data_IF_855924886771
#
_entry.id   IF_855924886771
#
_cell.length_a   1.000
_cell.length_b   1.000
_cell.length_c   1.000
_cell.angle_alpha   90.00
_cell.angle_beta   90.00
_cell.angle_gamma   90.00
#
_symmetry.space_group_name_H-M   'P 1'
#
loop_
_entity.id
_entity.type
_entity.pdbx_description
1 polymer ?
#
# COMPACT_ATOMS: atom_id res chain seq x y z
N UNK A 1 -13.81 1.49 -35.67
CA UNK A 1 -13.73 1.11 -34.35
C UNK A 1 -13.93 1.79 -33.21
N UNK A 2 -14.50 2.65 -33.21
CA UNK A 2 -15.00 3.39 -31.74
C UNK A 2 -16.62 3.02 -31.21
N UNK A 3 -17.14 2.52 -32.11
CA UNK A 3 -18.38 1.77 -32.02
C UNK A 3 -19.13 0.30 -31.59
N UNK A 4 -18.08 -0.01 -31.24
CA UNK A 4 -18.26 -1.52 -30.50
C UNK A 4 -17.65 -1.39 -28.70
N UNK A 5 -16.79 -0.53 -28.32
CA UNK A 5 -16.25 -0.54 -27.20
C UNK A 5 -17.60 0.26 -25.95
N UNK A 6 -18.96 1.12 -26.92
CA UNK A 6 -19.76 1.57 -25.88
C UNK A 6 -20.92 0.40 -25.49
N UNK A 7 -20.93 -1.20 -25.68
CA UNK A 7 -22.12 -1.77 -24.92
C UNK A 7 -21.31 -2.57 -23.91
N UNK A 8 -20.30 -2.28 -22.87
CA UNK A 8 -20.10 -3.11 -21.60
C UNK A 8 -19.51 -2.33 -20.92
N UNK A 9 -19.45 -0.96 -20.55
CA UNK A 9 -19.69 -0.19 -19.58
C UNK A 9 -20.15 -0.42 -17.98
N UNK A 10 -19.05 -0.97 -17.05
CA UNK A 10 -19.87 -1.32 -15.82
C UNK A 10 -19.54 -0.30 -14.80
N UNK A 11 -20.59 -0.63 -13.95
CA UNK A 11 -20.50 0.52 -12.65
C UNK A 11 -20.11 0.05 -11.62
N UNK A 12 -19.46 0.43 -10.89
CA UNK A 12 -18.17 -0.04 -9.74
C UNK A 12 -18.55 1.20 -8.87
N UNK A 13 -18.99 0.42 -7.72
CA UNK A 13 -18.91 0.94 -5.80
C UNK A 13 -17.65 0.35 -4.89
N UNK A 14 -17.26 1.47 -4.97
CA UNK A 14 -15.74 0.93 -3.82
C UNK A 14 -16.03 1.98 -2.73
N UNK A 15 -15.84 0.31 -1.45
CA UNK A 15 -16.03 1.18 -0.28
C UNK A 15 -14.59 1.02 0.66
N UNK A 16 -14.14 2.69 0.71
CA UNK A 16 -13.19 2.46 1.72
C UNK A 16 -13.38 3.45 3.06
N UNK A 17 -13.21 2.82 4.20
CA UNK A 17 -13.48 3.09 5.69
C UNK A 17 -12.80 4.67 6.17
N UNK A 18 -11.66 5.14 5.18
CA UNK A 18 -10.86 6.33 4.78
C UNK A 18 -10.47 6.11 3.68
N UNK A 19 -10.41 7.97 3.03
CA UNK A 19 -10.05 8.10 1.97
C UNK A 19 -9.79 9.33 1.81
N UNK A 20 -9.02 10.17 0.79
CA UNK A 20 -8.39 11.15 0.63
C UNK A 20 -9.40 12.43 1.69
N UNK A 21 -8.56 13.30 1.88
CA UNK A 21 -7.09 13.73 2.70
C UNK A 21 -6.38 12.71 3.61
N UNK A 22 -6.92 11.79 3.77
CA UNK A 22 -6.18 10.41 4.77
C UNK A 22 -5.57 9.93 3.87
N UNK A 23 -3.91 9.40 3.60
CA UNK A 23 -2.74 8.78 2.38
C UNK A 23 -2.55 7.79 3.82
N UNK A 24 -3.17 6.46 2.69
CA UNK A 24 -2.42 5.29 3.64
C UNK A 24 -2.28 4.64 1.95
N UNK A 25 -1.72 3.19 2.54
CA UNK A 25 -2.27 2.27 1.10
C UNK A 25 -3.05 1.70 0.84
N UNK A 26 -4.04 1.86 1.63
CA UNK A 26 -5.82 1.68 1.25
C UNK A 26 -6.08 2.70 0.52
N UNK A 27 -6.04 3.80 0.90
CA UNK A 27 -6.69 4.69 -0.29
C UNK A 27 -5.93 5.16 -1.32
N UNK A 28 -4.73 5.19 -1.24
CA UNK A 28 -3.81 4.95 -2.81
C UNK A 28 -4.40 3.92 -3.59
N UNK A 29 -4.32 2.50 -2.83
CA UNK A 29 -4.81 1.55 -3.65
C UNK A 29 -6.42 1.73 -4.60
N UNK A 30 -7.14 2.45 -3.14
CA UNK A 30 -8.73 2.51 -3.93
C UNK A 30 -8.63 3.52 -5.00
N UNK A 31 -7.94 5.02 -4.70
CA UNK A 31 -7.54 5.99 -5.70
C UNK A 31 -6.98 5.19 -7.17
N UNK A 32 -5.94 4.26 -7.45
CA UNK A 32 -5.47 3.83 -8.64
C UNK A 32 -6.13 2.51 -8.85
N UNK A 33 -6.92 1.85 -8.85
CA UNK A 33 -7.89 1.14 -9.20
C UNK A 33 -9.38 1.66 -9.76
N UNK A 34 -9.38 2.94 -8.87
CA UNK A 34 -11.13 3.60 -9.53
C UNK A 34 -10.42 4.04 -10.71
N UNK A 35 -9.54 4.92 -10.76
CA UNK A 35 -8.68 5.38 -12.23
C UNK A 35 -8.29 4.41 -13.05
N UNK A 36 -8.03 3.68 -13.08
CA UNK A 36 -7.68 2.49 -13.82
C UNK A 36 -8.74 2.26 -14.45
N UNK A 37 -10.35 1.79 -13.54
CA UNK A 37 -11.09 1.22 -14.14
C UNK A 37 -12.21 2.12 -14.88
N UNK A 38 -11.90 3.65 -14.55
CA UNK A 38 -12.00 5.59 -15.54
C UNK A 38 -11.49 4.98 -16.69
N UNK A 39 -10.08 4.65 -16.73
CA UNK A 39 -9.42 5.10 -17.66
C UNK A 39 -10.24 3.89 -19.03
N UNK A 40 -10.60 2.73 -18.24
CA UNK A 40 -10.88 1.50 -19.48
C UNK A 40 -12.24 1.93 -19.49
N UNK A 41 -12.69 3.48 -19.45
CA UNK A 41 -14.25 3.24 -20.15
C UNK A 41 -15.65 3.12 -18.88
N UNK A 42 -15.26 2.33 -17.67
CA UNK A 42 -16.21 2.36 -16.92
C UNK A 42 -16.23 3.51 -15.79
N UNK A 43 -17.93 3.25 -15.03
CA UNK A 43 -18.43 3.99 -14.35
C UNK A 43 -18.00 3.93 -12.57
N UNK A 44 -17.20 4.83 -11.89
CA UNK A 44 -16.63 4.46 -10.77
C UNK A 44 -17.36 5.73 -9.92
N UNK A 45 -17.54 5.12 -8.51
CA UNK A 45 -18.37 5.45 -7.35
C UNK A 45 -17.51 4.67 -5.96
N UNK A 46 -16.81 6.12 -5.42
CA UNK A 46 -16.22 6.02 -4.46
C UNK A 46 -16.87 5.89 -2.91
N UNK A 47 -16.97 5.46 -2.03
CA UNK A 47 -17.64 5.58 -0.70
C UNK A 47 -17.03 5.94 0.54
N UNK A 48 -16.72 6.28 1.33
CA UNK A 48 -16.38 6.54 2.41
C UNK A 48 -16.81 7.13 3.40
N UNK A 49 -15.96 7.11 4.71
CA UNK A 49 -16.44 7.90 6.32
C UNK A 49 -16.28 9.21 6.24
N UNK A 50 -16.74 9.69 6.31
CA UNK A 50 -16.79 11.55 7.02
C UNK A 50 -16.26 11.71 8.18
N UNK A 51 -14.52 11.37 8.21
CA UNK A 51 -13.89 11.51 9.30
C UNK A 51 -13.44 12.92 9.74
N UNK A 52 -13.36 13.92 8.46
CA UNK A 52 -12.91 15.00 8.47
C UNK A 52 -13.61 16.17 8.50
N UNK A 53 -15.11 15.58 8.39
CA UNK A 53 -16.25 16.74 8.03
C UNK A 53 -16.15 17.12 6.88
N UNK A 54 -15.56 16.84 6.09
CA UNK A 54 -15.82 17.48 4.51
C UNK A 54 -17.62 17.08 3.77
N UNK A 55 -17.40 17.93 2.54
CA UNK A 55 -19.00 17.24 1.93
C UNK A 55 -19.31 16.26 1.77
N UNK A 56 -20.54 16.35 2.34
CA UNK A 56 -21.28 14.58 1.73
C UNK A 56 -20.87 14.07 0.09
N UNK A 57 -20.93 14.87 -0.63
CA UNK A 57 -20.48 14.73 -2.02
C UNK A 57 -19.37 15.25 -2.34
N UNK A 58 -18.59 15.16 -3.21
CA UNK A 58 -17.57 15.70 -4.25
C UNK A 58 -16.80 15.18 -4.97
N UNK A 59 -16.22 15.24 -5.82
CA UNK A 59 -15.48 14.64 -7.10
C UNK A 59 -13.81 15.06 -6.59
N UNK A 60 -12.80 13.87 -6.72
CA UNK A 60 -11.32 13.90 -6.83
C UNK A 60 -10.80 13.22 -7.97
N UNK A 61 -9.99 14.22 -8.40
CA UNK A 61 -9.64 14.03 -9.54
C UNK A 61 -10.81 13.36 -10.74
N UNK A 62 -12.14 13.93 -11.01
CA UNK A 62 -13.06 13.58 -11.32
C UNK A 62 -13.84 12.00 -10.45
N UNK A 63 -13.23 11.46 -9.71
CA UNK A 63 -13.72 10.40 -9.19
C UNK A 63 -14.66 11.01 -8.43
N UNK A 64 -16.27 10.70 -8.67
CA UNK A 64 -17.55 10.85 -7.52
C UNK A 64 -16.94 10.34 -6.13
N UNK A 65 -17.13 11.02 -5.31
CA UNK A 65 -16.86 10.20 -3.85
C UNK A 65 -17.95 10.84 -2.89
N UNK A 66 -18.93 9.92 -2.23
CA UNK A 66 -19.71 9.93 -1.28
C UNK A 66 -19.15 9.85 -0.16
N UNK A 67 -19.22 10.79 1.37
CA UNK A 67 -18.99 10.91 2.28
C UNK A 67 -20.23 10.16 3.80
N UNK A 68 -19.83 9.15 4.40
CA UNK A 68 -20.88 8.63 4.88
C UNK A 68 -20.92 9.20 6.57
N UNK A 69 -21.69 9.91 7.09
CA UNK A 69 -21.95 10.77 8.33
C UNK A 69 -21.08 9.05 9.52
N UNK A 70 -20.41 9.46 10.11
CA UNK A 70 -19.73 8.62 11.20
C UNK A 70 -19.00 9.36 12.56
N UNK A 71 -19.01 8.49 13.56
CA UNK A 71 -18.35 8.76 14.80
C UNK A 71 -16.82 8.38 14.81
N UNK A 72 -16.01 9.16 15.11
CA UNK A 72 -14.58 9.07 14.95
C UNK A 72 -13.99 8.64 16.17
N UNK A 73 -14.10 7.15 15.98
CA UNK A 73 -13.26 6.19 17.37
C UNK A 73 -11.65 6.47 16.60
N UNK A 74 -11.10 6.09 18.23
CA UNK A 74 -9.52 5.86 18.06
C UNK A 74 -9.16 7.41 17.34
N UNK A 75 -9.35 8.25 17.42
CA UNK A 75 -8.68 9.35 16.33
C UNK A 75 -9.07 9.40 15.05
N UNK A 76 -9.87 8.88 14.58
CA UNK A 76 -10.41 8.64 13.37
C UNK A 76 -9.91 7.35 12.48
N UNK A 77 -9.41 6.54 13.23
CA UNK A 77 -8.81 5.42 12.54
C UNK A 77 -9.66 4.19 12.88
N UNK A 78 -10.62 4.10 13.67
CA UNK A 78 -11.79 3.38 13.29
C UNK A 78 -13.41 4.43 13.15
N UNK A 79 -13.66 5.06 11.86
CA UNK A 79 -14.78 5.15 11.73
C UNK A 79 -15.88 4.55 12.16
N UNK A 80 -17.12 4.81 12.76
CA UNK A 80 -18.47 4.08 13.27
C UNK A 80 -19.33 4.81 12.23
N UNK A 81 -20.09 3.99 11.68
CA UNK A 81 -21.17 4.43 11.09
C UNK A 81 -22.32 5.44 11.59
N UNK A 82 -22.61 6.50 11.51
CA UNK A 82 -24.13 7.25 12.03
C UNK A 82 -24.88 7.53 11.26
N UNK A 83 -25.73 6.96 11.57
CA UNK A 83 -27.37 6.59 10.95
C UNK A 83 -28.33 7.56 11.23
N UNK A 84 -27.98 8.57 10.32
CA UNK A 84 -29.12 9.89 10.64
C UNK A 84 -29.81 9.91 9.31
N UNK A 85 -30.23 10.81 9.19
CA UNK A 85 -31.23 11.89 8.02
C UNK A 85 -29.95 11.80 6.89
N UNK A 86 -28.59 12.21 6.79
CA UNK A 86 -27.70 12.56 5.82
C UNK A 86 -27.21 11.00 5.68
N UNK A 87 -27.68 10.09 6.16
CA UNK A 87 -26.87 8.55 5.91
C UNK A 87 -27.82 8.17 4.95
N UNK A 88 -29.34 8.89 5.28
CA UNK A 88 -30.67 7.17 4.91
C UNK A 88 -30.55 8.30 3.39
N UNK A 89 -30.15 9.72 3.29
CA UNK A 89 -30.34 10.36 1.99
C UNK A 89 -29.21 10.03 0.96
N UNK A 90 -27.75 9.45 1.31
CA UNK A 90 -26.86 8.94 0.67
C UNK A 90 -27.60 7.61 0.54
N UNK A 91 -27.83 6.95 1.29
CA UNK A 91 -28.26 5.52 0.88
C UNK A 91 -29.08 5.35 0.50
N UNK A 92 -29.86 6.53 -0.12
CA UNK A 92 -31.39 6.73 -1.23
C UNK A 92 -30.93 6.59 -2.26
N UNK A 93 -29.63 7.55 -2.76
CA UNK A 93 -28.60 7.71 -3.81
C UNK A 93 -28.40 6.80 -4.32
N UNK A 94 -27.45 5.56 -3.08
CA UNK A 94 -26.57 4.69 -4.19
C UNK A 94 -27.36 3.48 -4.55
N UNK A 95 -28.52 3.28 -3.98
CA UNK A 95 -29.67 2.46 -4.37
C UNK A 95 -29.86 2.66 -5.84
N UNK A 96 -30.38 3.48 -5.98
CA UNK A 96 -30.62 4.05 -7.33
C UNK A 96 -29.68 3.85 -8.63
N UNK A 97 -28.42 4.05 -8.14
CA UNK A 97 -27.21 3.92 -9.29
C UNK A 97 -26.73 2.53 -9.92
N UNK A 98 -27.61 1.94 -9.37
CA UNK A 98 -27.75 0.26 -10.39
C UNK A 98 -25.84 -0.20 -10.52
N UNK A 99 -25.35 -0.35 -9.64
CA UNK A 99 -23.76 -0.48 -9.71
C UNK A 99 -23.85 -2.41 -10.57
N UNK A 100 -22.75 -2.67 -11.19
CA UNK A 100 -22.71 -4.22 -10.95
C UNK A 100 -21.80 -4.78 -10.38
N UNK A 101 -20.86 -4.30 -9.61
CA UNK A 101 -19.98 -4.75 -8.69
C UNK A 101 -19.73 -3.64 -7.76
N UNK A 102 -19.89 -4.16 -6.42
CA UNK A 102 -19.38 -3.77 -5.09
C UNK A 102 -18.24 -4.26 -4.72
N UNK A 103 -16.68 -3.54 -4.54
CA UNK A 103 -16.09 -3.86 -3.99
C UNK A 103 -15.68 -3.28 -2.24
N UNK A 104 -15.11 -4.11 -1.77
CA UNK A 104 -14.90 -3.39 -0.58
C UNK A 104 -13.54 -3.79 0.33
N UNK A 105 -12.99 -2.48 0.65
CA UNK A 105 -11.85 -2.35 0.93
C UNK A 105 -11.72 -2.64 2.25
N UNK A 106 -10.39 -3.60 2.66
CA UNK A 106 -10.82 -4.34 4.35
C UNK A 106 -12.15 -4.42 4.92
N UNK A 107 -12.22 -5.86 5.69
CA UNK A 107 -13.29 -7.05 6.32
C UNK A 107 -13.85 -5.73 7.36
N UNK A 108 -12.74 -5.58 8.47
CA UNK A 108 -13.51 -5.27 9.36
C UNK A 108 -13.77 -4.02 10.25
N UNK A 109 -14.30 -3.32 9.08
CA UNK A 109 -15.04 -1.94 9.22
C UNK A 109 -16.67 -2.17 9.69
N UNK A 110 -17.63 -1.67 10.39
CA UNK A 110 -18.61 -1.35 9.88
C UNK A 110 -19.00 -0.93 8.73
N UNK A 111 -18.36 -0.23 8.17
CA UNK A 111 -18.18 0.56 6.86
C UNK A 111 -18.21 -0.38 5.91
N UNK A 112 -17.62 -1.32 6.23
CA UNK A 112 -17.29 -2.47 5.50
C UNK A 112 -18.32 -3.63 4.85
N UNK A 113 -18.83 -3.61 6.76
CA UNK A 113 -20.41 -4.37 6.43
C UNK A 113 -21.91 -3.76 6.18
N UNK A 114 -21.55 -2.59 5.56
CA UNK A 114 -22.62 -1.33 5.04
C UNK A 114 -22.79 -1.77 3.31
N UNK A 115 -21.19 -1.56 3.05
CA UNK A 115 -21.39 -1.89 1.45
C UNK A 115 -21.52 -3.56 0.79
N UNK A 116 -21.37 -4.38 1.78
CA UNK A 116 -21.57 -5.63 1.44
C UNK A 116 -23.36 -5.88 1.34
N UNK A 117 -23.59 -5.20 2.49
CA UNK A 117 -25.55 -4.83 2.37
C UNK A 117 -26.05 -4.39 1.78
N UNK A 118 -25.67 -3.35 1.12
CA UNK A 118 -25.88 -2.43 -0.01
C UNK A 118 -26.39 -3.20 -1.22
N UNK A 119 -24.91 -3.45 -1.72
CA UNK A 119 -24.53 -4.90 -3.00
C UNK A 119 -25.54 -5.79 -2.76
N UNK A 120 -25.78 -6.70 -1.76
CA UNK A 120 -26.77 -7.53 -1.43
C UNK A 120 -28.17 -6.75 -2.05
N UNK A 121 -28.68 -6.17 -1.42
CA UNK A 121 -30.12 -5.56 -1.64
C UNK A 121 -30.26 -4.82 -2.87
N UNK A 122 -29.10 -4.20 -3.34
CA UNK A 122 -28.90 -4.02 -5.30
C UNK A 122 -28.59 -5.26 -6.05
N UNK A 123 -28.78 -6.41 -5.66
CA UNK A 123 -27.99 -7.56 -6.34
C UNK A 123 -26.76 -7.43 -7.14
N UNK A 124 -26.08 -6.47 -6.53
CA UNK A 124 -24.90 -6.18 -7.67
C UNK A 124 -23.53 -7.55 -6.95
N UNK A 125 -22.97 -7.88 -7.79
CA UNK A 125 -21.85 -8.66 -7.29
C UNK A 125 -21.00 -8.40 -5.90
N UNK A 126 -20.38 -8.64 -5.24
CA UNK A 126 -19.68 -8.39 -4.33
C UNK A 126 -18.26 -8.60 -3.66
N UNK A 127 -17.18 -8.18 -3.79
CA UNK A 127 -15.90 -8.96 -3.35
C UNK A 127 -15.57 -7.68 -1.97
N UNK A 128 -14.74 -8.52 -1.52
CA UNK A 128 -14.01 -8.25 -0.27
C UNK A 128 -12.34 -8.14 -0.21
N UNK A 129 -11.71 -7.07 -0.53
CA UNK A 129 -10.62 -7.18 -0.38
C UNK A 129 -9.77 -6.62 0.95
N UNK A 130 -9.18 -7.94 1.21
CA UNK A 130 -8.28 -8.03 2.73
C UNK A 130 -6.92 -7.04 2.05
N UNK A 131 -6.18 -6.22 3.02
CA UNK A 131 -5.04 -5.34 2.78
C UNK A 131 -3.88 -5.74 4.13
N UNK A 132 -4.33 -6.50 5.29
CA UNK A 132 -3.76 -6.33 6.35
C UNK A 132 -3.46 -7.78 6.62
N UNK A 133 -2.16 -8.25 7.25
CA UNK A 133 -1.80 -9.74 7.43
C UNK A 133 -1.69 -9.91 9.28
N UNK A 134 -1.94 -8.95 10.23
CA UNK A 134 -2.68 -9.20 11.72
C UNK A 134 -3.66 -8.54 11.80
N UNK A 135 -4.16 -8.75 13.39
CA UNK A 135 -5.01 -7.47 13.59
C UNK A 135 -4.74 -6.50 14.30
N UNK A 136 -5.88 -5.57 14.11
CA UNK A 136 -5.28 -3.82 14.83
C UNK A 136 -5.02 -3.95 16.00
N UNK A 137 -3.73 -3.29 16.51
CA UNK A 137 -3.67 -2.78 17.53
C UNK A 137 -3.39 -1.54 18.01
N UNK A 138 -3.84 -1.78 19.07
CA UNK A 138 -4.00 0.05 20.04
C UNK A 138 -2.57 -0.03 20.94
N UNK A 139 -2.02 -0.92 21.20
CA UNK A 139 -0.97 -1.45 21.63
C UNK A 139 -1.25 -1.06 23.50
N UNK A 140 -2.41 -2.03 23.49
CA UNK A 140 -2.84 -2.08 24.94
C UNK A 140 -3.38 -3.36 24.61
N UNK A 141 -2.95 -4.76 25.59
CA UNK A 141 -3.46 -6.07 25.19
C UNK A 141 -4.66 -6.57 26.03
N UNK A 142 -5.45 -5.61 26.65
CA UNK A 142 -6.62 -5.66 27.34
C UNK A 142 -7.76 -5.05 25.65
N UNK A 143 -7.37 -4.37 25.26
CA UNK A 143 -8.28 -3.54 24.24
C UNK A 143 -7.90 -4.49 22.75
N UNK A 144 -6.99 -4.97 22.58
CA UNK A 144 -6.55 -5.85 21.80
C UNK A 144 -6.90 -7.43 21.38
N UNK A 145 -7.20 -7.52 22.88
CA UNK A 145 -7.72 -8.73 23.13
C UNK A 145 -9.36 -8.62 22.94
N UNK A 146 -10.23 -7.26 22.97
CA UNK A 146 -11.71 -6.94 23.13
C UNK A 146 -11.41 -6.76 21.10
N UNK A 147 -10.86 -5.89 20.66
CA UNK A 147 -10.32 -6.16 19.38
C UNK A 147 -10.66 -7.08 18.01
N UNK A 148 -9.98 -8.29 18.81
CA UNK A 148 -9.92 -9.36 18.50
C UNK A 148 -10.99 -9.79 18.29
N UNK A 149 -11.79 -9.99 19.21
CA UNK A 149 -13.12 -11.02 19.38
C UNK A 149 -13.86 -10.19 18.61
N UNK A 150 -14.00 -8.59 18.61
CA UNK A 150 -14.69 -8.08 17.49
C UNK A 150 -14.93 -8.20 16.03
N UNK A 151 -13.55 -8.01 15.91
CA UNK A 151 -13.28 -8.78 14.37
C UNK A 151 -13.66 -10.17 13.89
N UNK A 152 -13.28 -11.16 14.92
CA UNK A 152 -13.58 -12.43 14.43
C UNK A 152 -15.26 -12.45 14.18
N UNK A 153 -15.66 -11.69 15.06
CA UNK A 153 -17.35 -11.55 15.06
C UNK A 153 -18.33 -10.79 13.81
N UNK A 154 -17.41 -10.06 13.82
CA UNK A 154 -17.70 -8.87 12.73
C UNK A 154 -17.20 -9.62 11.21
N UNK A 155 -16.28 -10.33 11.20
CA UNK A 155 -15.92 -11.25 9.99
C UNK A 155 -17.01 -12.37 9.44
N UNK A 156 -17.54 -12.79 10.56
CA UNK A 156 -18.48 -14.08 10.35
C UNK A 156 -19.79 -13.85 9.96
N UNK A 157 -20.32 -12.02 10.77
CA UNK A 157 -20.96 -11.51 10.05
C UNK A 157 -21.12 -10.99 8.41
N UNK A 158 -20.07 -10.55 8.06
CA UNK A 158 -19.31 -9.92 6.65
C UNK A 158 -20.09 -11.73 6.13
N UNK A 159 -19.31 -12.56 6.03
CA UNK A 159 -19.26 -13.69 5.32
C UNK A 159 -20.87 -14.33 5.28
N UNK A 160 -21.71 -13.93 5.70
CA UNK A 160 -23.18 -13.75 5.44
C UNK A 160 -23.88 -12.94 4.50
N UNK A 161 -23.06 -11.61 4.04
CA UNK A 161 -23.49 -10.74 2.78
C UNK A 161 -22.49 -10.93 1.82
N UNK A 162 -21.03 -11.70 1.89
CA UNK A 162 -20.20 -11.03 0.86
C UNK A 162 -19.29 -12.81 0.99
N UNK A 163 -19.44 -13.89 -0.21
CA UNK A 163 -18.31 -14.61 -0.04
C UNK A 163 -17.34 -14.96 -0.66
N UNK A 164 -16.53 -13.40 -2.03
CA UNK A 164 -15.51 -13.28 -2.54
C UNK A 164 -14.89 -12.55 -1.87
N UNK A 165 -13.93 -13.31 -1.40
CA UNK A 165 -12.87 -12.53 -0.89
C UNK A 165 -11.29 -12.74 -1.81
N UNK A 166 -10.34 -11.64 -2.00
CA UNK A 166 -9.35 -11.63 -2.33
C UNK A 166 -8.02 -10.97 -1.09
N UNK A 167 -7.15 -11.32 -1.57
CA UNK A 167 -6.16 -10.35 -0.66
C UNK A 167 -5.28 -9.83 -1.75
N UNK A 168 -4.54 -8.98 -1.29
CA UNK A 168 -3.61 -7.75 -2.14
C UNK A 168 -2.45 -8.71 -2.09
N UNK A 169 -2.36 -9.30 -1.21
CA UNK A 169 -0.74 -10.50 -1.30
C UNK A 169 -1.30 -12.05 -0.99
N UNK A 170 -0.27 -12.86 -1.14
CA UNK A 170 -0.88 -14.43 -0.91
C UNK A 170 -0.26 -14.36 0.99
N UNK A 171 0.48 -13.59 1.21
CA UNK A 171 0.04 -13.33 3.03
C UNK A 171 -1.10 -12.81 3.63
N UNK A 172 -1.71 -11.55 2.45
CA UNK A 172 -2.88 -11.28 3.24
C UNK A 172 -4.31 -12.71 2.92
N UNK A 173 -3.78 -13.17 2.08
CA UNK A 173 -4.77 -14.58 1.63
C UNK A 173 -4.70 -15.37 2.76
N UNK A 174 -3.19 -16.06 3.33
CA UNK A 174 -3.12 -16.59 4.30
C UNK A 174 -3.93 -16.48 5.70
N UNK A 175 -3.68 -14.93 5.84
CA UNK A 175 -4.43 -14.25 7.10
C UNK A 175 -5.79 -14.69 6.81
N UNK A 176 -6.48 -14.12 5.65
CA UNK A 176 -7.79 -14.61 5.61
C UNK A 176 -8.11 -15.63 6.17
N UNK A 177 -7.23 -17.11 5.65
CA UNK A 177 -7.68 -18.53 6.21
C UNK A 177 -7.49 -18.45 8.02
N UNK A 178 -7.26 -17.52 8.74
CA UNK A 178 -7.07 -17.17 9.87
C UNK A 178 -8.88 -16.97 10.65
N UNK A 179 -9.57 -16.61 9.73
CA UNK A 179 -10.97 -16.51 10.21
C UNK A 179 -11.59 -17.53 9.13
N UNK A 180 -11.31 -18.46 8.72
CA UNK A 180 -11.72 -19.75 8.16
C UNK A 180 -12.33 -19.07 6.77
N UNK A 181 -11.73 -18.03 5.91
CA UNK A 181 -12.44 -17.71 4.86
C UNK A 181 -11.18 -18.10 3.55
N UNK A 182 -11.66 -18.90 2.86
CA UNK A 182 -10.96 -19.35 1.56
C UNK A 182 -11.03 -18.16 0.04
N UNK A 183 -9.55 -17.36 0.42
CA UNK A 183 -9.68 -16.63 -0.70
C UNK A 183 -9.81 -17.08 -1.93
N UNK A 184 -10.46 -16.11 -2.83
CA UNK A 184 -10.60 -16.81 -4.72
C UNK A 184 -9.47 -16.30 -5.34
N UNK A 185 -8.37 -15.32 -5.01
CA UNK A 185 -7.37 -14.79 -5.12
C UNK A 185 -6.50 -13.78 -5.01
N UNK A 186 -5.52 -13.27 -5.88
CA UNK A 186 -4.81 -12.28 -5.40
C UNK A 186 -5.00 -11.14 -6.41
N UNK A 187 -5.53 -9.37 -5.59
CA UNK A 187 -5.47 -8.62 -6.24
C UNK A 187 -4.51 -7.73 -5.92
N UNK A 188 -2.90 -7.93 -6.98
CA UNK A 188 -1.92 -7.34 -6.70
C UNK A 188 -2.22 -5.64 -5.64
N UNK A 189 -0.96 -5.23 -4.60
CA UNK A 189 -0.59 -4.03 -5.03
C UNK A 189 0.39 -3.68 -5.75
N UNK A 190 -0.28 -2.29 -6.20
CA UNK A 190 0.83 -2.22 -7.81
C UNK A 190 1.27 -1.11 -7.91
N UNK A 191 1.72 -0.24 -8.96
CA UNK A 191 2.30 0.82 -9.44
C UNK A 191 2.02 1.32 -10.75
N UNK A 192 1.86 2.76 -11.06
CA UNK A 192 1.73 3.34 -12.13
C UNK A 192 3.32 3.87 -13.01
N UNK A 193 3.79 2.42 -13.64
CA UNK A 193 5.18 2.89 -14.07
C UNK A 193 5.31 4.13 -15.17
N UNK A 194 4.10 4.16 -15.32
CA UNK A 194 4.56 5.97 -16.92
C UNK A 194 4.32 7.32 -15.79
N UNK A 195 3.23 6.97 -14.36
CA UNK A 195 3.59 7.84 -13.45
C UNK A 195 5.02 8.27 -13.21
N UNK A 196 5.49 7.25 -12.75
CA UNK A 196 7.06 7.33 -12.15
C UNK A 196 8.14 7.39 -13.12
N UNK A 197 8.20 7.29 -14.18
CA UNK A 197 8.97 7.66 -15.74
C UNK A 197 8.88 8.79 -15.98
N UNK A 198 7.59 9.54 -16.02
CA UNK A 198 7.19 11.08 -16.22
C UNK A 198 7.96 11.91 -15.08
N UNK A 199 7.99 11.61 -14.17
CA UNK A 199 8.55 12.25 -12.89
C UNK A 199 9.73 12.12 -13.02
N UNK A 200 10.66 11.01 -13.49
CA UNK A 200 11.86 10.61 -13.25
C UNK A 200 12.26 11.93 -14.48
N UNK A 201 12.15 11.91 -15.79
CA UNK A 201 12.17 12.76 -16.67
C UNK A 201 12.08 14.11 -16.52
N UNK A 202 11.37 14.57 -15.36
CA UNK A 202 11.07 16.24 -15.24
C UNK A 202 11.76 16.71 -14.01
N UNK A 203 12.07 15.44 -13.23
CA UNK A 203 12.89 16.24 -12.27
C UNK A 203 13.93 16.99 -12.09
N UNK A 204 14.10 18.11 -11.56
CA UNK A 204 14.92 18.64 -10.82
C UNK A 204 15.75 18.81 -9.28
N UNK A 205 15.24 17.81 -9.19
CA UNK A 205 16.01 17.73 -7.61
C UNK A 205 16.91 16.56 -7.73
N UNK A 206 17.83 16.85 -6.96
CA UNK A 206 19.29 15.74 -7.18
C UNK A 206 19.41 15.60 -5.71
N UNK A 207 19.37 14.76 -5.01
CA UNK A 207 19.85 14.37 -3.63
C UNK A 207 21.07 14.00 -3.00
N UNK A 208 21.93 13.44 -4.67
CA UNK A 208 23.27 13.30 -4.42
C UNK A 208 24.05 14.65 -4.35
N UNK A 209 23.81 15.71 -5.11
CA UNK A 209 24.15 17.04 -5.21
C UNK A 209 23.83 17.86 -4.35
N UNK A 210 22.62 17.80 -3.81
CA UNK A 210 22.38 18.45 -2.64
C UNK A 210 22.97 18.02 -1.23
N UNK A 211 23.34 16.90 -1.05
CA UNK A 211 24.11 16.46 0.47
C UNK A 211 25.48 16.46 -0.09
N UNK A 212 25.89 16.59 -1.22
CA UNK A 212 27.61 16.58 -1.33
C UNK A 212 27.74 15.52 -1.46
N UNK A 213 27.09 13.83 -2.10
CA UNK A 213 27.70 12.48 -1.91
C UNK A 213 28.49 11.80 -3.11
N UNK A 214 29.13 11.75 -3.11
CA UNK A 214 30.46 11.26 -4.09
C UNK A 214 29.67 10.14 -5.36
N UNK A 215 30.04 10.40 -6.18
CA UNK A 215 29.76 9.62 -7.47
C UNK A 215 29.43 8.25 -7.21
N UNK A 216 30.98 7.84 -7.05
CA UNK A 216 31.06 6.59 -6.47
C UNK A 216 30.74 5.63 -5.59
N UNK A 217 29.94 6.56 -4.76
CA UNK A 217 29.34 6.03 -3.17
C UNK A 217 28.19 5.42 -3.58
N UNK A 218 28.17 3.93 -2.32
CA UNK A 218 26.99 3.31 -2.65
C UNK A 218 25.67 4.18 -1.60
N UNK A 219 24.37 4.62 -2.53
CA UNK A 219 23.38 5.29 -1.45
C UNK A 219 22.11 3.90 -1.50
N UNK A 220 22.05 3.75 0.00
CA UNK A 220 21.35 3.23 0.89
C UNK A 220 19.83 3.79 1.53
N UNK A 221 18.56 3.57 0.64
CA UNK A 221 17.46 4.39 1.31
C UNK A 221 16.63 3.73 1.59
N UNK A 222 15.89 4.00 2.67
CA UNK A 222 14.33 3.75 3.51
C UNK A 222 13.20 5.34 2.72
N UNK A 223 12.21 4.03 2.52
CA UNK A 223 11.09 4.84 2.55
C UNK A 223 10.06 4.59 3.38
N UNK A 224 8.77 5.62 4.28
CA UNK A 224 7.85 4.69 4.43
C UNK A 224 7.67 5.22 6.30
N UNK A 225 6.54 5.09 6.60
CA UNK A 225 6.14 5.47 7.91
C UNK A 225 7.49 5.38 9.21
N UNK A 226 8.01 6.14 9.37
CA UNK A 226 9.47 5.73 10.87
C UNK A 226 8.60 5.05 11.95
N UNK A 227 8.13 3.90 12.16
CA UNK A 227 8.06 3.02 13.18
C UNK A 227 8.96 2.14 13.06
N UNK A 228 9.06 1.40 14.87
CA UNK A 228 9.87 -0.19 15.14
C UNK A 228 9.24 -1.07 14.18
N UNK A 229 8.07 -1.00 13.85
CA UNK A 229 7.86 -2.15 12.94
C UNK A 229 8.50 -2.09 11.71
N UNK A 230 8.79 -0.98 11.39
CA UNK A 230 9.78 -1.20 9.97
C UNK A 230 11.16 -1.17 9.74
N UNK A 231 11.79 -1.93 11.07
CA UNK A 231 12.90 -2.43 11.46
C UNK A 231 13.69 -1.13 10.62
N UNK A 232 13.52 0.13 11.30
CA UNK A 232 14.18 1.17 11.71
C UNK A 232 15.41 1.17 12.64
N UNK A 233 15.25 0.30 13.74
CA UNK A 233 16.34 0.60 14.75
C UNK A 233 17.78 -0.33 14.32
N UNK A 234 17.05 -1.41 13.90
CA UNK A 234 17.96 -2.52 13.48
C UNK A 234 19.23 -1.66 12.21
N UNK A 235 18.57 -1.13 11.07
CA UNK A 235 18.90 -0.38 10.04
C UNK A 235 19.36 0.77 10.32
N UNK A 236 19.37 1.19 11.36
CA UNK A 236 20.11 2.83 12.27
C UNK A 236 21.69 2.09 12.53
N UNK A 237 21.53 0.87 13.68
CA UNK A 237 22.75 0.22 14.04
C UNK A 237 23.63 -0.13 12.71
N UNK A 238 22.80 -1.19 12.11
CA UNK A 238 23.91 -1.33 11.06
C UNK A 238 24.63 -0.75 10.29
N UNK A 239 23.57 0.68 9.87
CA UNK A 239 24.62 1.88 9.22
C UNK A 239 25.71 2.25 10.13
N UNK A 240 25.54 2.76 11.45
CA UNK A 240 26.48 2.61 12.10
C UNK A 240 28.06 2.12 11.92
N UNK A 241 27.79 0.94 12.34
CA UNK A 241 28.66 -0.51 12.43
C UNK A 241 29.39 0.11 10.62
N UNK A 242 28.66 -0.19 9.57
CA UNK A 242 29.03 -0.06 8.25
C UNK A 242 30.05 1.64 8.62
N UNK A 243 29.34 2.30 8.66
CA UNK A 243 30.06 3.62 8.03
C UNK A 243 31.25 4.14 9.36
N UNK A 244 31.41 2.86 10.54
CA UNK A 244 32.52 3.05 11.36
C UNK A 244 33.83 1.91 10.57
N UNK A 245 33.56 1.41 9.34
CA UNK A 245 34.67 0.38 8.88
C UNK A 245 34.77 1.04 7.27
N UNK A 246 33.55 2.10 6.80
CA UNK A 246 34.21 2.90 5.07
C UNK A 246 33.24 3.81 5.37
N UNK A 247 33.65 4.85 4.36
CA UNK A 247 32.87 5.93 4.39
C UNK A 247 32.16 6.63 2.98
N UNK A 248 31.95 5.33 2.16
CA UNK A 248 31.55 5.58 0.91
C UNK A 248 29.98 4.69 0.75
N UNK A 249 29.34 4.63 1.65
CA UNK A 249 28.03 4.49 2.20
C UNK A 249 27.24 5.60 2.77
N UNK A 250 26.19 5.86 1.81
CA UNK A 250 25.17 6.81 2.90
C UNK A 250 23.61 6.14 2.75
N UNK A 251 22.79 6.34 4.04
CA UNK A 251 21.71 6.18 4.31
C UNK A 251 20.76 7.33 4.13
N UNK A 252 20.31 7.37 3.01
CA UNK A 252 18.40 8.24 3.24
C UNK A 252 17.71 7.83 4.00
N UNK A 253 17.20 8.63 5.00
CA UNK A 253 15.49 8.28 5.29
C UNK A 253 14.17 8.99 5.20
N UNK A 254 13.71 8.44 4.07
CA UNK A 254 12.50 9.60 4.14
C UNK A 254 11.10 8.82 4.70
N UNK A 255 10.66 9.68 5.68
CA UNK A 255 8.86 9.78 6.25
C UNK A 255 9.17 10.64 7.29
N UNK A 256 7.75 9.97 8.26
CA UNK A 256 7.31 10.39 9.78
C UNK A 256 6.90 9.69 10.40
N UNK A 257 6.89 10.02 11.88
CA UNK A 257 6.71 8.55 12.63
C UNK A 257 6.95 8.89 13.91
N UNK A 258 6.83 8.05 14.96
CA UNK A 258 7.20 7.35 16.57
C UNK A 258 8.25 7.96 16.67
N UNK A 259 9.82 7.21 15.62
CA UNK A 259 10.88 7.29 15.47
C UNK A 259 11.94 8.38 15.16
N UNK A 260 10.66 9.79 14.56
CA UNK A 260 11.45 10.58 14.26
C UNK A 260 12.52 11.18 15.08
N UNK A 261 12.65 11.21 16.10
CA UNK A 261 13.44 11.53 17.19
C UNK A 261 14.82 10.77 17.08
N UNK A 262 14.53 9.56 17.11
CA UNK A 262 15.52 8.80 17.16
C UNK A 262 16.04 8.77 16.26
N UNK A 263 15.77 8.88 15.01
CA UNK A 263 16.18 9.05 13.79
C UNK A 263 17.32 10.27 13.49
N UNK A 264 16.38 11.67 13.72
CA UNK A 264 17.75 12.54 13.86
C UNK A 264 18.12 12.92 14.70
N UNK A 265 18.40 12.33 16.08
CA UNK A 265 19.36 11.64 16.57
C UNK A 265 20.94 11.08 16.18
N UNK A 266 20.50 10.58 15.19
CA UNK A 266 21.41 9.49 14.55
C UNK A 266 21.98 10.41 13.16
N UNK A 267 21.39 11.60 12.76
CA UNK A 267 21.98 12.26 11.85
C UNK A 267 23.47 13.09 11.81
N UNK A 268 24.00 12.23 10.76
CA UNK A 268 26.04 12.86 10.47
C UNK A 268 25.72 12.68 9.32
N UNK A 269 27.28 12.82 8.80
CA UNK A 269 27.42 13.03 7.19
C UNK A 269 27.19 11.75 6.44
N UNK A 270 26.83 10.49 6.96
CA UNK A 270 26.24 9.58 6.06
C UNK A 270 25.21 8.97 6.51
N UNK A 271 24.47 9.39 7.37
CA UNK A 271 22.81 9.05 7.87
C UNK A 271 21.93 10.08 7.68
N UNK A 272 21.08 10.42 7.06
CA UNK A 272 20.37 11.61 5.98
C UNK A 272 19.03 11.49 6.42
N UNK A 273 18.59 12.22 7.30
CA UNK A 273 16.94 11.94 7.65
C UNK A 273 16.44 13.42 6.19
N UNK A 274 15.56 13.09 5.69
CA UNK A 274 14.96 13.66 5.16
C UNK A 274 13.35 14.33 4.98
N UNK A 275 13.08 13.86 6.04
CA UNK A 275 11.88 13.94 6.35
C UNK A 275 10.57 13.28 5.57
N UNK A 276 9.56 13.83 5.87
CA UNK A 276 8.37 13.16 5.03
C UNK A 276 8.34 14.50 3.98
N UNK A 277 8.16 13.47 2.50
CA UNK A 277 8.50 14.29 1.04
C UNK A 277 7.31 13.77 0.20
N UNK A 278 6.84 14.20 -0.55
CA UNK A 278 5.55 13.99 -1.77
C UNK A 278 6.49 12.64 -2.61
N UNK A 279 5.39 12.67 -3.40
CA UNK A 279 5.87 11.08 -4.17
C UNK A 279 6.73 11.40 -5.20
N UNK A 280 6.67 12.79 -5.71
CA UNK A 280 7.76 13.26 -6.74
C UNK A 280 8.98 13.48 -5.90
N UNK A 281 9.42 13.55 -4.92
CA UNK A 281 10.50 14.03 -4.46
C UNK A 281 10.83 12.45 -3.63
N UNK A 282 9.84 11.55 -3.60
CA UNK A 282 10.32 10.16 -3.47
C UNK A 282 11.09 9.34 -4.66
N UNK A 283 9.80 9.93 -5.72
CA UNK A 283 10.82 8.65 -6.83
C UNK A 283 12.33 9.71 -7.52
N UNK A 284 12.35 10.75 -6.99
CA UNK A 284 14.17 11.30 -6.94
C UNK A 284 14.93 11.46 -6.38
N UNK A 285 14.50 10.76 -5.51
CA UNK A 285 15.51 10.42 -3.94
C UNK A 285 15.21 9.28 -4.67
N UNK A 286 14.16 8.17 -4.73
CA UNK A 286 14.70 7.17 -5.40
C UNK A 286 15.66 6.47 -6.76
N UNK A 287 15.68 7.46 -7.60
CA UNK A 287 16.50 7.24 -8.89
C UNK A 287 17.90 7.54 -8.54
N UNK A 288 18.39 8.20 -7.68
CA UNK A 288 19.65 7.82 -7.29
C UNK A 288 20.00 7.14 -6.14
N UNK A 289 19.42 6.67 -5.76
CA UNK A 289 19.41 5.47 -5.13
C UNK A 289 19.98 3.93 -5.47
N UNK A 290 21.05 3.27 -4.42
CA UNK A 290 21.43 1.85 -5.27
C UNK A 290 20.89 0.92 -4.91
N UNK A 291 20.13 0.63 -3.58
CA UNK A 291 19.54 -0.04 -2.47
C UNK A 291 19.06 0.40 -1.76
N UNK A 292 17.27 -0.03 -2.22
CA UNK A 292 16.37 0.17 -1.19
C UNK A 292 16.13 -0.58 -0.28
N UNK A 293 16.19 -0.19 1.42
CA UNK A 293 16.29 -1.27 1.94
C UNK A 293 15.19 -1.27 3.14
N UNK A 294 13.80 -2.21 3.16
CA UNK A 294 13.09 -2.39 3.79
C UNK A 294 12.64 -3.44 5.15
N UNK A 295 13.36 -3.37 6.16
CA UNK A 295 13.37 -4.63 6.97
C UNK A 295 12.66 -4.85 7.88
N UNK A 296 11.23 -4.76 7.48
CA UNK A 296 10.22 -4.95 8.22
C UNK A 296 9.81 -5.99 9.20
N UNK A 297 9.07 -6.11 10.02
CA UNK A 297 8.46 -6.94 10.83
C UNK A 297 7.18 -7.71 10.36
N UNK A 298 6.14 -6.90 9.55
CA UNK A 298 4.81 -6.79 9.48
C UNK A 298 4.71 -6.07 8.05
N UNK A 299 4.09 -6.44 6.59
CA UNK A 299 3.75 -5.98 5.72
C UNK A 299 2.56 -6.31 5.15
N UNK A 300 1.54 -6.10 4.48
CA UNK A 300 0.73 -6.74 3.66
C UNK A 300 1.10 -6.45 2.21
N UNK A 301 1.63 -5.71 1.44
CA UNK A 301 2.15 -5.74 0.30
C UNK A 301 2.59 -4.20 0.37
N UNK A 302 3.87 -3.74 0.31
CA UNK A 302 4.09 -2.49 0.70
C UNK A 302 4.63 -2.20 -0.47
N UNK A 303 4.09 -1.00 -0.87
CA UNK A 303 4.09 0.12 -2.11
C UNK A 303 5.29 0.60 -1.92
N UNK A 304 6.14 1.04 -1.02
CA UNK A 304 7.83 1.62 -1.17
C UNK A 304 9.15 0.12 -1.84
N UNK A 305 8.71 -1.18 -1.62
CA UNK A 305 9.15 -2.08 -2.65
C UNK A 305 9.03 -2.05 -4.26
N UNK A 306 7.73 -1.77 -4.44
CA UNK A 306 7.60 -1.22 -5.97
C UNK A 306 7.62 0.04 -6.20
N UNK A 307 8.07 0.97 -5.80
CA UNK A 307 8.05 2.06 -5.79
C UNK A 307 9.36 2.48 -6.39
N UNK A 308 10.50 1.96 -5.20
CA UNK A 308 12.15 1.62 -5.50
C UNK A 308 12.52 0.56 -6.46
N UNK A 309 11.86 -0.34 -6.62
CA UNK A 309 12.14 -0.94 -8.32
C UNK A 309 11.79 -0.40 -9.02
N UNK A 310 10.81 0.12 -9.34
CA UNK A 310 10.47 0.46 -10.58
C UNK A 310 11.14 2.10 -11.17
N UNK A 311 11.75 2.59 -9.80
CA UNK A 311 13.26 3.67 -9.98
C UNK A 311 14.22 3.02 -10.12
N UNK A 312 14.38 1.70 -10.37
CA UNK A 312 15.93 1.16 -10.10
C UNK A 312 16.98 0.79 -8.92
N UNK A 313 16.14 0.60 -7.91
CA UNK A 313 17.14 0.29 -6.69
C UNK A 313 16.82 -1.57 -6.92
N UNK A 314 17.90 -1.70 -6.28
CA UNK A 314 18.46 -3.25 -5.91
C UNK A 314 17.81 -3.71 -4.00
N UNK A 315 16.50 -4.12 -4.19
CA UNK A 315 15.54 -4.25 -2.82
C UNK A 315 16.37 -5.23 -1.90
N UNK A 316 16.52 -5.01 -0.63
CA UNK A 316 16.82 -5.90 0.26
C UNK A 316 15.36 -5.27 1.54
N UNK A 317 14.97 -6.49 1.50
CA UNK A 317 13.91 -6.77 2.49
C UNK A 317 13.88 -7.91 3.16
N UNK A 318 12.59 -7.61 4.07
CA UNK A 318 12.27 -9.13 5.23
C UNK A 318 11.51 -9.90 4.46
N UNK A 319 11.01 -11.23 4.82
CA UNK A 319 10.03 -12.17 3.76
C UNK A 319 9.40 -11.73 4.91
N UNK A 320 8.36 -10.60 4.51
CA UNK A 320 6.90 -10.34 4.99
C UNK A 320 6.40 -9.81 4.09
N UNK A 321 4.83 -10.03 3.98
CA UNK A 321 3.76 -9.79 3.11
C UNK A 321 4.22 -9.93 1.60
N UNK A 322 4.04 -9.41 0.57
CA UNK A 322 4.05 -9.35 -0.84
C UNK A 322 5.94 -9.63 -1.19
N UNK A 323 6.92 -9.83 -0.20
CA UNK A 323 8.11 -9.69 -0.76
C UNK A 323 8.19 -10.44 -1.36
N UNK A 324 7.93 -11.87 -1.05
CA UNK A 324 8.49 -13.12 -2.09
C UNK A 324 7.51 -13.24 -3.33
N UNK A 325 6.82 -12.65 -3.54
CA UNK A 325 5.95 -13.26 -4.75
C UNK A 325 6.51 -11.57 -5.93
N UNK A 326 7.11 -10.68 -5.29
CA UNK A 326 8.25 -9.97 -6.20
C UNK A 326 9.28 -10.39 -6.72
N UNK A 327 10.22 -10.29 -5.43
CA UNK A 327 11.29 -11.34 -5.27
C UNK A 327 11.14 -12.57 -4.69
N UNK A 328 11.13 -13.62 -6.64
CA UNK A 328 10.89 -14.90 -6.37
C UNK A 328 11.93 -15.63 -5.74
N UNK A 329 13.24 -15.08 -6.05
CA UNK A 329 14.78 -15.86 -5.96
C UNK A 329 15.84 -14.61 -5.57
N UNK A 330 16.70 -15.40 -5.17
CA UNK A 330 18.11 -14.57 -4.78
C UNK A 330 18.71 -13.60 -6.18
N UNK A 331 18.22 -13.80 -7.15
CA UNK A 331 18.56 -13.02 -8.43
C UNK A 331 17.65 -12.35 -8.29
N UNK A 332 16.75 -11.94 -8.41
CA UNK A 332 15.55 -10.42 -8.06
C UNK A 332 15.83 -9.25 -7.12
N UNK A 333 16.40 -9.77 -5.84
CA UNK A 333 16.89 -9.16 -4.97
C UNK A 333 17.27 -9.83 -3.53
N UNK A 334 17.22 -9.08 -2.59
CA UNK A 334 17.70 -9.88 -1.15
C UNK A 334 16.64 -9.95 -0.57
N UNK A 335 16.36 -11.19 -0.05
CA UNK A 335 15.07 -11.65 1.43
C UNK A 335 16.22 -12.09 2.38
N UNK A 336 15.89 -11.43 3.86
CA UNK A 336 16.91 -11.73 4.96
C UNK A 336 15.27 -12.23 5.94
N UNK A 337 15.68 -13.51 6.69
CA UNK A 337 14.78 -14.43 7.16
C UNK A 337 14.12 -12.90 8.60
N UNK A 338 14.46 -12.57 8.61
CA UNK A 338 14.00 -11.43 9.77
C UNK A 338 15.11 -10.19 9.90
N UNK A 339 15.07 -9.03 10.63
CA UNK A 339 15.91 -7.80 10.88
C UNK A 339 17.03 -7.99 11.89
N UNK A 340 17.26 -9.44 12.39
CA UNK A 340 18.53 -9.14 12.99
C UNK A 340 19.75 -8.44 12.46
N UNK A 341 20.47 -7.50 13.46
CA UNK A 341 21.41 -6.87 12.81
C UNK A 341 22.86 -7.49 12.26
N UNK A 342 22.93 -8.80 12.60
CA UNK A 342 24.39 -9.38 11.85
C UNK A 342 24.00 -10.09 10.77
N UNK A 343 22.28 -10.39 10.36
CA UNK A 343 21.31 -10.79 9.30
C UNK A 343 21.53 -9.44 8.03
N UNK A 344 21.12 -8.42 8.59
CA UNK A 344 20.78 -7.14 8.10
C UNK A 344 22.51 -6.73 7.85
N UNK A 345 23.34 -6.91 8.39
CA UNK A 345 24.71 -6.24 8.44
C UNK A 345 25.33 -6.97 7.00
N UNK A 346 25.30 -8.43 6.96
CA UNK A 346 25.54 -9.20 6.30
C UNK A 346 25.42 -9.41 4.87
N UNK A 347 24.10 -9.08 4.58
CA UNK A 347 23.37 -8.51 3.90
C UNK A 347 23.30 -7.18 2.72
N UNK A 348 23.92 -6.21 3.99
CA UNK A 348 23.74 -5.22 3.21
C UNK A 348 25.37 -5.19 2.74
N UNK A 349 26.35 -5.63 3.02
CA UNK A 349 27.72 -5.82 2.84
C UNK A 349 27.81 -6.37 1.92
N UNK A 350 26.71 -7.64 1.29
CA UNK A 350 27.05 -8.25 0.40
C UNK A 350 26.55 -6.97 -1.17
N UNK A 351 25.04 -6.68 -0.65
CA UNK A 351 25.01 -6.15 -1.92
C UNK A 351 25.67 -4.74 -2.26
N UNK A 352 26.08 -4.02 -1.41
CA UNK A 352 26.87 -3.27 -1.80
C UNK A 352 28.21 -3.47 -2.54
N UNK A 353 29.05 -4.57 -1.76
CA UNK A 353 30.15 -5.37 -2.80
C UNK A 353 29.76 -6.08 -3.78
N UNK A 354 28.51 -5.86 -4.34
CA UNK A 354 28.44 -6.51 -5.73
C UNK A 354 27.22 -6.42 -6.92
N UNK A 355 27.85 -4.77 -7.31
CA UNK A 355 27.25 -3.69 -8.83
C UNK A 355 27.19 -5.00 -9.83
N UNK A 356 27.12 -6.23 -9.66
CA UNK A 356 26.64 -6.76 -11.07
C UNK A 356 25.34 -7.65 -11.09
N UNK A 357 25.51 -8.10 -9.46
CA UNK A 357 24.16 -8.79 -8.79
C UNK A 357 23.62 -7.60 -9.06
N UNK A 358 23.50 -6.46 -8.26
CA UNK A 358 22.37 -5.38 -8.54
C UNK A 358 21.61 -5.26 -9.51
N UNK A 359 22.59 -5.28 -10.68
CA UNK A 359 22.45 -4.58 -11.98
C UNK A 359 21.34 -5.71 -12.45
N UNK A 360 21.74 -7.34 -12.17
CA UNK A 360 20.47 -7.94 -12.97
C UNK A 360 19.34 -7.98 -11.95
N UNK A 361 19.56 -7.74 -10.38
CA UNK A 361 18.28 -8.23 -9.83
C UNK A 361 16.98 -6.91 -10.20
N UNK A 362 17.75 -6.27 -10.69
CA UNK A 362 17.10 -4.87 -10.83
C UNK A 362 16.44 -4.93 -12.12
N UNK A 363 17.25 -5.40 -13.31
CA UNK A 363 16.40 -5.99 -14.43
C UNK A 363 15.31 -7.12 -13.80
N UNK A 364 15.21 -7.76 -13.34
CA UNK A 364 14.71 -8.84 -13.54
C UNK A 364 13.27 -8.54 -12.90
N UNK A 365 13.62 -7.37 -11.49
CA UNK A 365 12.36 -7.53 -10.81
C UNK A 365 11.42 -6.08 -11.63
N UNK A 366 12.40 -5.10 -12.41
CA UNK A 366 11.02 -4.32 -13.05
C UNK A 366 10.84 -5.38 -14.13
N UNK A 367 11.40 -6.05 -15.48
CA UNK A 367 10.09 -7.04 -15.99
C UNK A 367 9.02 -7.78 -14.96
N UNK A 368 9.27 -8.49 -13.63
CA UNK A 368 8.33 -8.71 -13.05
C UNK A 368 7.04 -7.60 -12.69
N UNK A 369 7.69 -6.56 -12.43
CA UNK A 369 6.56 -5.50 -11.87
C UNK A 369 5.60 -5.40 -13.52
N UNK A 370 6.21 -5.13 -14.69
CA UNK A 370 5.56 -4.86 -15.76
C UNK A 370 4.62 -6.08 -15.94
N UNK A 371 4.68 -7.12 -15.74
CA UNK A 371 4.10 -8.24 -15.70
C UNK A 371 2.89 -8.64 -14.83
N UNK A 372 3.14 -8.04 -13.86
CA UNK A 372 2.23 -8.79 -12.99
C UNK A 372 2.04 -7.15 -11.88
N UNK A 373 2.41 -6.61 -11.58
CA UNK A 373 2.26 -5.52 -10.03
C UNK A 373 1.86 -4.00 -10.58
N UNK A 374 1.48 -3.85 -12.11
CA UNK A 374 0.41 -2.65 -12.65
C UNK A 374 -0.91 -2.65 -12.76
N UNK A 375 -1.24 -1.50 -12.24
CA UNK A 375 -2.84 -1.20 -11.90
C UNK A 375 -3.87 -1.22 -13.14
N UNK A 376 -3.41 -1.47 -14.62
CA UNK A 376 -3.74 -2.26 -15.20
C UNK A 376 -4.20 -3.44 -15.42
N UNK A 377 -3.35 -4.05 -14.92
CA UNK A 377 -3.38 -5.91 -14.66
C UNK A 377 -4.43 -5.86 -13.65
N UNK A 378 -4.29 -5.53 -12.75
CA UNK A 378 -5.57 -5.39 -11.34
C UNK A 378 -6.86 -5.01 -11.91
N UNK A 379 -7.18 -3.55 -12.37
CA UNK A 379 -8.33 -3.20 -13.29
C UNK A 379 -8.85 -4.46 -14.04
N UNK A 380 -8.24 -4.96 -14.98
CA UNK A 380 -8.52 -6.07 -15.94
C UNK A 380 -8.66 -7.85 -15.19
N UNK A 381 -8.25 -7.93 -13.99
CA UNK A 381 -8.42 -9.23 -13.10
C UNK A 381 -9.92 -8.41 -12.58
N UNK A 382 -10.30 -7.43 -12.27
CA UNK A 382 -11.35 -6.94 -11.65
C UNK A 382 -12.40 -7.11 -12.71
N UNK A 383 -12.68 -6.80 -13.78
CA UNK A 383 -13.23 -6.66 -14.41
C UNK A 383 -13.62 -8.04 -15.27
N UNK A 384 -12.53 -8.98 -15.08
CA UNK A 384 -12.75 -10.31 -15.38
C UNK A 384 -13.94 -11.17 -14.64
N UNK A 385 -13.53 -10.41 -13.37
CA UNK A 385 -14.17 -10.96 -11.32
C UNK A 385 -15.55 -10.18 -11.53
N UNK A 386 -15.74 -9.21 -12.34
CA UNK A 386 -17.24 -8.56 -12.78
C UNK A 386 -18.12 -9.56 -13.71
N UNK A 387 -17.56 -10.10 -14.63
CA UNK A 387 -18.08 -10.56 -15.81
C UNK A 387 -18.42 -12.21 -15.42
N UNK A 388 -17.56 -12.59 -14.59
CA UNK A 388 -18.35 -14.11 -13.98
C UNK A 388 -19.42 -14.29 -12.85
#
# INVERSE_FOLDING_TARGET
>A
KRKILMNNRKRYCIFAAQYFPHLGGVERYTYNLAKNLIMDGNEVVIVTSNVYHLSEFEKVDEIPVYRIPCWNLLEGRYPVLKMNSRFFKINKILKKKKFDMVIVNTRFYPHSLYGMILAKKIRAKCITLDHGTSHLSVHNKFWDFIGEIFEHTLTKVDQIFCKDYYGVSGACNEWLAHFHIKAKGILYNSIDIEEVKNIQKNTTEFYREKYGIPTEATVVTFTGRLLKEKGLPSLLNVMDKINQERDDVYLFIAGDGDMEDEVNSRKNGHIIPVGRIDFEHIVSLLTETDIFCLPSFSEGFSTSILEAAVCGCYVLTTARGGARELLISDEYGCIILNNQEDLLHNALIKCINSPDMRKKGIELTYQRIQENFTWNIVAKKVEQICEE
#
